data_IF_576309310817
#
_entry.id   IF_576309310817
#
_cell.length_a   1.000
_cell.length_b   1.000
_cell.length_c   1.000
_cell.angle_alpha   90.00
_cell.angle_beta   90.00
_cell.angle_gamma   90.00
#
_symmetry.space_group_name_H-M   'P 1'
#
loop_
_entity.id
_entity.type
_entity.pdbx_description
1 polymer ?
#
# COMPACT_ATOMS: atom_id res chain seq x y z
N UNK A 1 -0.51 -6.58 -19.10
CA UNK A 1 -0.62 -5.59 -17.72
C UNK A 1 -2.09 -4.93 -18.04
N UNK A 2 -2.53 -4.88 -16.73
CA UNK A 2 -4.09 -4.41 -16.33
C UNK A 2 -3.47 -2.82 -15.78
N UNK A 3 -4.62 -1.80 -16.15
CA UNK A 3 -4.76 -0.57 -15.61
C UNK A 3 -5.91 -0.79 -14.65
N UNK A 4 -5.66 -0.14 -13.64
CA UNK A 4 -6.05 -0.14 -12.92
C UNK A 4 -6.37 0.97 -12.14
N UNK A 5 -7.55 1.66 -12.21
CA UNK A 5 -7.93 2.84 -11.34
C UNK A 5 -8.69 2.67 -9.78
N UNK A 6 -7.60 3.98 -9.05
CA UNK A 6 -8.07 3.62 -7.44
C UNK A 6 -8.93 4.51 -7.26
N UNK A 7 -9.88 3.96 -6.40
CA UNK A 7 -9.77 3.55 -5.30
C UNK A 7 -10.04 2.16 -5.99
N UNK A 8 -9.45 0.78 -5.63
CA UNK A 8 -10.20 -0.24 -6.02
C UNK A 8 -11.12 -0.67 -5.92
N UNK A 9 -12.27 -0.76 -7.39
CA UNK A 9 -13.47 -1.23 -7.06
C UNK A 9 -13.58 -3.34 -6.86
N UNK A 10 -14.71 -3.55 -6.04
CA UNK A 10 -15.21 -4.84 -6.31
C UNK A 10 -15.17 -6.07 -7.04
N UNK A 11 -15.26 -5.09 -8.92
CA UNK A 11 -14.83 -6.05 -9.62
C UNK A 11 -13.35 -6.52 -9.95
N UNK A 12 -12.37 -5.39 -10.04
CA UNK A 12 -11.34 -5.58 -9.76
C UNK A 12 -10.62 -6.38 -8.79
N UNK A 13 -10.71 -6.47 -7.79
CA UNK A 13 -10.44 -7.15 -6.57
C UNK A 13 -10.65 -8.50 -6.80
N UNK A 14 -12.24 -8.96 -7.53
CA UNK A 14 -12.42 -10.20 -7.88
C UNK A 14 -11.70 -11.10 -9.19
N UNK A 15 -11.37 -9.81 -9.97
CA UNK A 15 -10.66 -10.04 -10.72
C UNK A 15 -8.93 -9.87 -11.27
N UNK A 16 -8.10 -9.45 -10.47
CA UNK A 16 -6.90 -9.61 -9.85
C UNK A 16 -6.52 -10.80 -9.27
N UNK A 17 -4.95 -11.35 -9.95
CA UNK A 17 -5.30 -12.79 -9.83
C UNK A 17 -3.57 -12.46 -8.88
N UNK A 18 -2.91 -13.44 -8.20
CA UNK A 18 -1.29 -13.56 -7.92
C UNK A 18 -0.56 -13.64 -8.66
N UNK A 19 0.35 -12.44 -9.06
CA UNK A 19 1.10 -12.59 -10.38
C UNK A 19 0.64 -11.84 -11.66
N UNK A 20 -0.42 -11.11 -11.47
CA UNK A 20 -1.02 -10.41 -12.58
C UNK A 20 0.05 -8.83 -12.48
N UNK A 21 0.95 -8.11 -13.80
CA UNK A 21 1.25 -7.17 -13.73
C UNK A 21 -0.05 -5.72 -13.77
N UNK A 22 0.23 -5.11 -13.21
CA UNK A 22 -0.59 -3.74 -12.60
C UNK A 22 0.37 -2.37 -13.09
N UNK A 23 -0.65 -1.20 -13.84
CA UNK A 23 -0.46 -0.05 -13.27
C UNK A 23 -1.53 0.86 -13.17
N UNK A 24 -0.82 0.98 -11.49
CA UNK A 24 -2.10 1.90 -10.45
C UNK A 24 -2.20 3.58 -10.66
N UNK A 25 -3.34 3.75 -10.80
CA UNK A 25 -3.42 5.04 -11.11
C UNK A 25 -5.03 5.90 -10.17
N UNK A 26 -4.39 6.90 -9.85
CA UNK A 26 -5.39 6.98 -8.65
C UNK A 26 -4.55 7.90 -7.29
N UNK A 27 -5.52 7.63 -6.35
CA UNK A 27 -5.15 8.01 -4.75
C UNK A 27 -4.55 7.12 -4.05
N UNK A 28 -3.19 7.27 -3.78
CA UNK A 28 -2.53 6.07 -2.31
C UNK A 28 -2.32 7.15 -1.45
N UNK A 29 -2.26 6.33 -0.23
CA UNK A 29 -1.66 7.39 1.26
C UNK A 29 -0.06 6.67 1.90
N UNK A 30 0.53 6.84 1.83
CA UNK A 30 1.89 6.52 2.77
C UNK A 30 1.62 6.44 3.94
N UNK A 31 2.16 5.22 4.95
CA UNK A 31 2.23 5.04 5.98
C UNK A 31 3.12 3.35 6.33
N UNK A 32 4.58 3.72 7.35
CA UNK A 32 5.18 3.20 7.61
C UNK A 32 5.00 2.35 9.14
N UNK A 33 5.93 2.26 9.83
CA UNK A 33 5.61 1.32 11.41
C UNK A 33 4.71 2.37 12.10
N UNK A 34 5.78 3.74 12.41
CA UNK A 34 4.90 4.61 13.46
C UNK A 34 4.02 4.76 13.21
N UNK A 35 3.59 5.22 11.75
CA UNK A 35 2.25 5.62 11.22
C UNK A 35 0.87 4.91 11.49
N UNK A 36 1.21 3.64 11.48
CA UNK A 36 0.36 2.40 11.54
C UNK A 36 0.24 1.77 12.93
N UNK A 37 1.21 1.93 13.52
CA UNK A 37 0.94 2.52 15.23
C UNK A 37 -0.25 3.38 15.70
N UNK A 38 0.43 4.86 15.42
CA UNK A 38 -0.73 5.71 15.72
C UNK A 38 -1.92 5.66 14.84
N UNK A 39 -2.02 5.14 14.04
CA UNK A 39 -3.60 4.64 13.43
C UNK A 39 -4.52 4.01 14.20
N UNK A 40 -3.58 2.71 14.71
CA UNK A 40 -4.21 2.29 15.19
C UNK A 40 -4.90 2.11 16.64
N UNK A 41 -3.99 2.91 17.19
CA UNK A 41 -4.07 3.79 18.66
C UNK A 41 -5.60 4.08 18.42
N UNK A 42 -5.60 5.31 17.28
CA UNK A 42 -6.67 6.16 17.35
C UNK A 42 -8.24 5.47 17.15
N UNK A 43 -8.02 4.43 16.27
CA UNK A 43 -8.97 3.39 16.01
C UNK A 43 -9.31 2.65 17.73
N UNK A 44 -8.71 2.17 18.05
CA UNK A 44 -8.56 1.65 19.57
C UNK A 44 -9.68 2.41 20.41
N UNK A 45 -8.79 3.84 20.60
CA UNK A 45 -9.32 5.06 21.31
C UNK A 45 -10.34 5.56 20.88
N UNK A 46 -11.01 5.04 19.63
CA UNK A 46 -11.84 5.69 19.30
C UNK A 46 -12.33 7.01 18.41
N UNK A 47 -11.07 7.71 18.19
CA UNK A 47 -10.49 8.80 17.60
C UNK A 47 -10.84 9.35 16.19
N UNK A 48 -11.26 9.90 15.47
CA UNK A 48 -11.15 10.41 14.26
C UNK A 48 -10.27 10.46 13.45
N UNK A 49 -10.11 9.34 12.43
CA UNK A 49 -8.98 9.45 11.98
C UNK A 49 -8.58 10.44 10.80
N UNK A 50 -7.22 11.05 10.69
CA UNK A 50 -6.74 12.09 9.75
C UNK A 50 -7.26 11.93 8.36
N UNK A 51 -7.10 10.44 7.80
CA UNK A 51 -8.31 10.61 6.36
C UNK A 51 -8.96 9.11 6.36
N UNK A 52 -9.77 9.13 5.36
CA UNK A 52 -10.79 8.02 5.11
C UNK A 52 -10.05 6.72 4.92
N UNK A 53 -9.79 5.61 5.79
CA UNK A 53 -9.43 4.17 4.85
C UNK A 53 -10.73 3.73 4.25
N UNK A 54 -11.80 3.53 4.59
CA UNK A 54 -12.51 3.13 3.86
C UNK A 54 -12.16 2.72 2.08
N UNK A 55 -11.88 1.92 1.48
CA UNK A 55 -11.23 1.98 0.43
C UNK A 55 -10.26 2.36 -0.12
N UNK A 56 -9.40 2.74 1.09
CA UNK A 56 -7.73 3.33 1.20
C UNK A 56 -6.76 2.07 0.39
N UNK A 57 -5.97 2.75 -0.75
CA UNK A 57 -4.62 1.61 -0.01
C UNK A 57 -3.32 2.68 0.26
N UNK A 58 -2.64 1.90 0.61
CA UNK A 58 -1.71 2.14 1.68
C UNK A 58 -0.53 1.79 1.30
N UNK A 59 0.17 2.63 0.80
CA UNK A 59 1.90 2.25 0.46
C UNK A 59 2.77 2.47 1.55
N UNK A 60 3.66 1.62 1.63
CA UNK A 60 4.87 1.13 3.00
C UNK A 60 5.86 1.72 2.63
N UNK A 61 6.14 3.27 2.69
CA UNK A 61 7.15 3.97 2.33
C UNK A 61 7.89 4.56 3.16
N UNK A 62 9.00 4.90 3.02
CA UNK A 62 9.36 6.31 3.99
C UNK A 62 10.14 7.22 2.25
N UNK A 63 10.06 7.90 2.12
CA UNK A 63 10.79 9.00 1.23
C UNK A 63 11.59 9.44 1.69
N UNK A 64 12.51 9.64 0.68
CA UNK A 64 13.93 11.18 0.87
C UNK A 64 13.30 12.39 0.51
N UNK A 65 13.77 12.72 0.83
CA UNK A 65 13.51 14.69 0.94
C UNK A 65 13.50 14.82 -1.19
N UNK A 66 12.58 15.88 -0.97
CA UNK A 66 12.74 16.05 -2.87
C UNK A 66 13.83 16.78 -3.43
N UNK A 67 14.78 16.74 -4.36
CA UNK A 67 15.61 17.61 -4.86
C UNK A 67 14.42 18.82 -5.49
N UNK A 68 15.23 19.36 -5.95
CA UNK A 68 15.14 20.87 -6.63
C UNK A 68 13.83 20.39 -7.86
N UNK A 69 13.13 20.68 -8.32
CA UNK A 69 12.02 20.15 -9.67
C UNK A 69 11.35 18.82 -9.29
N UNK A 70 11.43 17.93 -8.02
CA UNK A 70 10.77 16.60 -7.94
C UNK A 70 9.77 17.06 -6.97
N UNK A 71 8.63 16.30 -7.19
CA UNK A 71 7.43 15.93 -5.99
C UNK A 71 7.65 15.57 -5.03
N UNK A 72 8.74 14.67 -4.89
CA UNK A 72 9.08 13.25 -4.13
C UNK A 72 10.37 12.93 -4.09
N UNK A 73 11.28 12.96 -3.61
CA UNK A 73 12.18 11.81 -3.89
C UNK A 73 12.53 10.41 -3.73
N UNK A 74 13.26 9.41 -3.70
CA UNK A 74 13.25 7.93 -3.18
C UNK A 74 12.41 7.04 -3.08
N UNK A 75 11.45 6.68 -3.77
CA UNK A 75 10.16 6.29 -2.78
C UNK A 75 9.76 4.41 -3.20
N UNK A 76 10.94 4.32 -2.72
CA UNK A 76 10.86 2.62 -3.04
C UNK A 76 10.13 2.05 -1.56
N UNK A 77 9.40 0.68 -1.95
CA UNK A 77 8.74 0.46 -0.60
C UNK A 77 9.78 -0.11 0.70
N UNK A 78 9.31 -0.31 1.38
CA UNK A 78 9.75 -0.59 2.79
C UNK A 78 9.23 -2.35 2.92
N UNK A 79 9.57 -3.11 3.71
CA UNK A 79 9.48 -4.61 3.75
C UNK A 79 8.07 -4.73 5.00
N UNK A 80 7.75 -5.41 3.92
CA UNK A 80 6.05 -5.28 4.29
C UNK A 80 5.67 -6.14 5.42
N UNK A 81 5.76 -7.02 5.83
CA UNK A 81 6.09 -8.10 7.39
C UNK A 81 6.09 -6.95 8.52
N UNK A 82 6.49 -6.17 8.35
CA UNK A 82 7.17 -5.09 10.00
C UNK A 82 5.02 -4.71 9.96
N UNK A 83 4.44 -4.46 8.94
CA UNK A 83 3.21 -4.00 9.09
C UNK A 83 1.86 -5.16 9.45
N UNK A 84 2.55 -6.43 9.23
CA UNK A 84 1.29 -6.97 9.35
C UNK A 84 0.91 -6.77 10.91
N UNK A 85 1.16 -7.03 12.38
CA UNK A 85 0.32 -6.60 13.33
C UNK A 85 -0.59 -5.69 12.70
N UNK A 86 -0.70 -4.54 12.37
CA UNK A 86 -1.69 -3.68 12.14
C UNK A 86 -2.87 -3.60 11.04
N UNK A 87 -2.38 -5.33 10.17
CA UNK A 87 -3.06 -5.26 9.13
C UNK A 87 -4.75 -5.16 9.25
N UNK A 88 -5.08 -6.14 9.97
CA UNK A 88 -6.71 -7.02 10.36
C UNK A 88 -7.28 -5.30 10.71
N UNK A 89 -7.16 -4.38 11.96
CA UNK A 89 -7.60 -3.53 12.47
C UNK A 89 -7.77 -2.48 11.27
N UNK A 90 -6.79 -2.02 10.71
CA UNK A 90 -7.28 -1.32 9.18
C UNK A 90 -7.76 -1.87 8.23
N UNK A 91 -7.80 -3.11 8.03
CA UNK A 91 -9.01 -3.99 7.45
C UNK A 91 -10.18 -4.02 7.46
N UNK A 92 -10.26 -4.07 9.14
CA UNK A 92 -11.66 -4.05 9.73
C UNK A 92 -12.16 -2.30 9.15
N UNK A 93 -11.28 -1.32 9.18
CA UNK A 93 -12.11 0.04 8.90
C UNK A 93 -12.36 0.08 7.77
N UNK A 94 -12.46 -1.00 6.43
CA UNK A 94 -12.49 -0.83 5.20
C UNK A 94 -10.71 -0.50 4.34
N UNK A 95 -9.64 -0.60 4.19
CA UNK A 95 -8.68 -0.61 4.31
C UNK A 95 -8.37 -1.65 2.67
N UNK A 96 -8.40 -1.20 1.60
CA UNK A 96 -8.79 -2.20 0.22
C UNK A 96 -7.29 -2.89 -0.12
N UNK A 97 -6.75 -1.91 -0.07
CA UNK A 97 -4.97 -2.01 -0.79
C UNK A 97 -4.19 -1.86 -0.12
N UNK A 98 -2.55 -2.71 -0.26
CA UNK A 98 -1.33 -2.59 0.25
C UNK A 98 -0.50 -2.74 -0.68
N UNK A 99 0.65 -1.78 -0.61
CA UNK A 99 1.64 -1.78 -1.45
C UNK A 99 2.82 -1.52 -0.58
N UNK A 100 3.82 -3.03 -0.94
CA UNK A 100 5.27 -2.81 -0.36
C UNK A 100 6.20 -3.93 -1.29
N UNK A 101 6.82 -5.16 -0.52
CA UNK A 101 7.75 -6.36 -1.12
C UNK A 101 7.73 -6.81 0.27
N UNK A 102 8.03 -8.25 -0.20
CA UNK A 102 8.21 -9.34 0.79
C UNK A 102 7.01 -9.99 1.08
N UNK A 103 7.28 -10.94 1.72
CA UNK A 103 5.85 -12.26 2.09
C UNK A 103 4.90 -11.71 2.92
N UNK A 104 4.08 -11.95 3.08
CA UNK A 104 3.37 -11.65 4.28
C UNK A 104 2.65 -13.31 5.32
N UNK A 105 2.38 -12.45 6.19
CA UNK A 105 1.76 -13.61 7.29
C UNK A 105 0.11 -14.29 6.74
N UNK A 106 0.57 -15.23 7.70
CA UNK A 106 -0.74 -16.31 7.03
C UNK A 106 -1.73 -15.41 7.60
N UNK A 107 -1.72 -14.74 8.86
CA UNK A 107 -2.84 -13.83 9.19
C UNK A 107 -3.24 -12.60 8.03
N UNK A 108 -2.60 -11.72 8.01
CA UNK A 108 -2.71 -10.71 6.33
C UNK A 108 -3.65 -11.40 5.31
N UNK A 109 -2.96 -12.81 4.97
CA UNK A 109 -3.73 -13.60 4.02
C UNK A 109 -4.87 -13.99 4.20
N UNK A 110 -5.15 -14.47 5.42
CA UNK A 110 -6.74 -14.51 6.57
C UNK A 110 -7.40 -12.87 6.45
N UNK A 111 -7.11 -12.35 6.46
CA UNK A 111 -7.55 -11.01 6.47
C UNK A 111 -7.94 -10.25 4.91
N UNK A 112 -7.11 -10.43 4.04
CA UNK A 112 -7.37 -10.16 2.68
C UNK A 112 -8.03 -10.91 1.85
N UNK A 113 -8.26 -12.49 2.47
CA UNK A 113 -9.59 -13.02 1.85
C UNK A 113 -11.02 -12.56 2.45
N UNK A 114 -10.93 -12.48 3.86
CA UNK A 114 -12.13 -12.18 4.64
C UNK A 114 -12.64 -10.82 4.49
N UNK A 115 -11.58 -9.31 4.14
CA UNK A 115 -12.34 -8.14 3.93
C UNK A 115 -11.97 -7.82 2.32
N UNK A 116 -11.41 -8.64 1.37
CA UNK A 116 -11.83 -8.87 0.17
C UNK A 116 -10.52 -7.45 -0.20
N UNK A 117 -9.19 -7.58 -0.23
CA UNK A 117 -8.51 -7.31 -0.13
C UNK A 117 -7.33 -7.40 -1.35
N UNK A 118 -6.69 -6.47 -1.47
CA UNK A 118 -5.03 -6.72 -2.87
C UNK A 118 -3.53 -6.71 -2.24
N UNK A 119 -2.72 -7.46 -1.83
CA UNK A 119 -1.50 -6.88 -1.63
C UNK A 119 -1.10 -6.67 -3.18
N UNK A 120 0.02 -5.70 -3.50
CA UNK A 120 0.46 -5.40 -4.18
C UNK A 120 2.38 -5.24 -3.95
N UNK A 121 2.90 -5.96 -4.76
CA UNK A 121 4.71 -5.93 -4.16
C UNK A 121 4.80 -4.91 -5.27
N UNK A 122 6.19 -4.40 -5.30
CA UNK A 122 6.92 -3.42 -6.12
C UNK A 122 8.85 -4.16 -5.92
N UNK A 123 9.07 -4.47 -6.74
CA UNK A 123 10.63 -4.61 -6.64
C UNK A 123 11.43 -3.89 -5.39
N UNK A 124 12.59 -4.23 -5.10
CA UNK A 124 13.21 -3.28 -4.10
C UNK A 124 14.39 -2.57 -5.20
N UNK A 125 15.23 -1.25 -4.32
CA UNK A 125 16.11 -0.92 -5.34
C UNK A 125 14.91 0.04 -6.26
N UNK A 126 14.29 0.00 -6.89
CA UNK A 126 13.43 1.19 -7.32
C UNK A 126 12.73 2.09 -7.28
N UNK A 127 13.50 2.68 -6.34
CA UNK A 127 12.74 4.09 -5.31
C UNK A 127 13.00 5.20 -6.34
N UNK A 128 13.94 5.38 -6.98
CA UNK A 128 14.07 6.23 -7.99
C UNK A 128 12.88 6.36 -9.46
N UNK A 129 12.97 5.14 -9.82
CA UNK A 129 12.16 5.05 -10.64
C UNK A 129 10.73 5.36 -10.32
N UNK A 130 9.97 4.60 -9.49
CA UNK A 130 8.52 4.95 -8.88
C UNK A 130 8.29 6.65 -8.08
N UNK A 131 9.25 6.96 -7.74
CA UNK A 131 9.24 8.68 -7.68
C UNK A 131 8.71 9.21 -9.17
N UNK A 132 8.96 8.99 -10.26
CA UNK A 132 8.63 9.15 -11.47
C UNK A 132 6.93 9.27 -11.64
N UNK A 133 5.88 8.04 -10.81
CA UNK A 133 5.10 8.03 -11.07
C UNK A 133 4.25 8.23 -10.33
N UNK A 134 4.83 9.47 -9.47
CA UNK A 134 4.24 10.11 -8.32
C UNK A 134 4.10 11.14 -8.78
N UNK A 135 2.89 12.43 -9.45
CA UNK A 135 2.42 13.19 -9.95
C UNK A 135 1.95 14.88 -8.78
N UNK A 136 1.50 13.92 -7.67
CA UNK A 136 1.20 14.89 -6.26
C UNK A 136 1.22 14.31 -4.92
N UNK A 137 1.42 15.17 -4.50
CA UNK A 137 2.11 15.16 -3.55
C UNK A 137 1.46 16.00 -1.91
N UNK A 138 0.60 15.87 -1.11
CA UNK A 138 0.26 16.29 -0.15
C UNK A 138 0.58 15.65 1.24
N UNK A 139 0.79 16.64 2.58
CA UNK A 139 1.10 15.86 3.85
C UNK A 139 -0.58 16.03 4.42
N UNK A 140 -0.73 14.90 4.96
CA UNK A 140 -1.92 14.56 5.38
C UNK A 140 -1.60 14.75 7.17
N UNK A 141 -1.01 14.10 7.61
CA UNK A 141 -1.09 13.65 9.14
C UNK A 141 0.78 13.37 9.78
N UNK A 142 0.58 13.34 11.32
CA UNK A 142 2.09 13.28 11.52
C UNK A 142 3.34 13.61 11.30
N UNK A 143 3.08 14.80 10.87
CA UNK A 143 4.02 15.56 10.65
C UNK A 143 5.40 15.48 11.28
N UNK A 144 5.63 15.33 12.37
CA UNK A 144 6.41 15.02 13.38
C UNK A 144 7.11 13.58 13.23
N UNK A 145 6.74 13.10 12.66
CA UNK A 145 7.26 11.63 12.60
C UNK A 145 8.01 11.61 10.92
N UNK A 146 8.03 13.15 10.07
CA UNK A 146 9.39 13.20 9.00
C UNK A 146 8.87 12.54 7.68
N UNK A 147 9.97 11.27 7.11
CA UNK A 147 9.83 10.30 6.08
C UNK A 147 8.82 9.32 6.42
N UNK A 148 7.92 9.05 7.87
CA UNK A 148 7.39 8.18 8.26
C UNK A 148 5.82 8.87 8.18
N UNK A 149 6.01 9.97 7.75
CA UNK A 149 4.62 10.88 7.86
C UNK A 149 3.61 10.25 7.39
N UNK A 150 2.10 10.26 7.41
CA UNK A 150 1.40 10.44 6.39
C UNK A 150 0.95 11.04 5.28
N UNK A 151 1.50 10.50 3.95
CA UNK A 151 1.12 12.06 2.81
C UNK A 151 -0.05 11.21 1.44
N UNK A 152 -0.62 11.53 0.96
CA UNK A 152 -1.70 11.82 0.38
C UNK A 152 -1.09 11.97 -1.64
N UNK A 153 -0.48 11.02 -2.00
CA UNK A 153 -0.12 10.76 -3.25
C UNK A 153 -0.51 10.15 -4.73
N UNK A 154 -1.07 11.34 -5.71
CA UNK A 154 -1.71 10.94 -6.77
C UNK A 154 -0.75 10.09 -7.45
N UNK A 155 -0.38 8.90 -7.72
CA UNK A 155 -0.02 8.01 -8.97
C UNK A 155 -0.42 8.00 -10.42
N UNK A 156 0.30 7.90 -11.31
CA UNK A 156 -0.20 7.94 -13.00
C UNK A 156 1.27 6.45 -13.32
N UNK A 157 0.25 5.34 -13.70
CA UNK A 157 1.32 4.35 -14.29
C UNK A 157 2.20 3.69 -13.21
N UNK A 158 1.57 3.81 -11.80
CA UNK A 158 2.73 2.72 -11.19
C UNK A 158 2.81 1.85 -11.07
N UNK A 159 3.98 1.16 -11.27
CA UNK A 159 3.96 -0.16 -11.55
C UNK A 159 4.39 -1.28 -10.35
N UNK A 160 3.33 -2.32 -10.89
CA UNK A 160 3.68 -3.28 -9.78
C UNK A 160 2.65 -4.63 -9.85
N UNK A 161 2.88 -5.52 -9.07
CA UNK A 161 2.53 -7.01 -9.40
C UNK A 161 1.61 -7.16 -8.17
N UNK A 162 0.08 -7.87 -8.51
CA UNK A 162 -0.16 -8.01 -7.12
C UNK A 162 0.46 -9.47 -6.86
N UNK A 163 0.88 -9.42 -5.36
CA UNK A 163 1.52 -10.41 -4.57
C UNK A 163 0.72 -11.40 -3.51
N UNK A 164 -0.63 -11.20 -3.28
CA UNK A 164 -1.30 -11.99 -2.49
C UNK A 164 -2.86 -11.28 -3.17
N UNK A 165 -3.88 -12.70 -3.38
CA UNK A 165 -5.14 -12.47 -3.90
C UNK A 165 -6.11 -12.89 -2.55
N UNK A 166 -7.94 -12.61 -3.13
CA UNK A 166 -8.70 -12.74 -2.26
C UNK A 166 -8.48 -14.47 -2.32
N UNK A 167 -7.89 -14.99 -3.15
CA UNK A 167 -8.32 -16.58 -3.34
C UNK A 167 -7.28 -17.43 -2.67
N UNK A 168 -6.23 -16.37 -1.97
CA UNK A 168 -5.39 -17.13 -0.98
C UNK A 168 -4.19 -17.35 -2.12
N UNK A 169 -3.83 -17.04 -3.07
CA UNK A 169 -3.20 -17.41 -3.78
C UNK A 169 -2.12 -16.22 -3.89
N UNK A 170 -0.62 -16.33 -3.72
CA UNK A 170 1.16 -15.71 -2.78
C UNK A 170 2.03 -15.99 -4.37
N UNK A 171 2.40 -14.38 -4.90
CA UNK A 171 3.27 -14.34 -5.72
C UNK A 171 4.39 -15.04 -5.31
N UNK A 172 5.03 -15.20 -4.65
CA UNK A 172 5.71 -15.96 -3.84
C UNK A 172 5.87 -17.25 -3.53
N UNK A 173 4.86 -17.86 -3.30
CA UNK A 173 4.87 -19.38 -3.66
C UNK A 173 4.71 -20.13 -5.49
N UNK A 174 3.87 -19.22 -6.00
CA UNK A 174 4.49 -19.60 -7.32
C UNK A 174 5.97 -18.99 -8.31
N UNK A 175 6.27 -18.69 -7.67
CA UNK A 175 7.79 -18.77 -7.84
C UNK A 175 8.56 -19.50 -7.48
N UNK A 176 8.25 -20.36 -6.31
CA UNK A 176 8.56 -21.63 -5.50
C UNK A 176 8.43 -22.62 -6.66
N UNK A 177 7.29 -22.72 -7.13
CA UNK A 177 6.55 -24.12 -8.03
C UNK A 177 6.92 -24.24 -9.10
N UNK A 178 7.71 -22.74 -9.50
CA UNK A 178 8.53 -22.65 -11.01
C UNK A 178 9.65 -23.15 -11.13
#
# INVERSE_FOLDING_TARGET
MKIIQLPLKEEDIRNLHAGDAVLLNGTIYTARDAAHKKLVEMIENHEPLPFDLHGATIYYVGSTPARSGQVIGSSGPTTSSRMDPYVKTLAECGMKGMIGKGRRSDEVKQAIKEHEMIYFVCAGGVGALLSHCIVKREMVAFEELLAEAVTKLEVKDFPCFVGCDIDGNDIYDLEEEA
#
